data_IF_628555114905
#
_entry.id   IF_628555114905
#
_cell.length_a   1.000
_cell.length_b   1.000
_cell.length_c   1.000
_cell.angle_alpha   90.00
_cell.angle_beta   90.00
_cell.angle_gamma   90.00
#
_symmetry.space_group_name_H-M   'P 1'
#
loop_
_entity.id
_entity.type
_entity.pdbx_description
1 polymer ?
#
# COMPACT_ATOMS: atom_id res chain seq x y z
N UNK A 1 70.46 27.08 47.14
CA UNK A 1 69.78 28.44 46.54
C UNK A 1 68.81 26.93 46.27
N UNK A 2 67.59 26.96 46.89
CA UNK A 2 66.97 26.30 46.56
C UNK A 2 65.46 27.02 46.12
N UNK A 3 64.68 26.44 44.80
CA UNK A 3 63.99 27.05 43.41
C UNK A 3 62.61 25.89 43.97
N UNK A 4 61.66 26.28 44.41
CA UNK A 4 60.20 26.04 44.99
C UNK A 4 59.97 25.82 43.66
N UNK A 5 59.24 24.73 43.05
CA UNK A 5 58.03 25.17 42.19
C UNK A 5 56.73 24.44 42.21
N UNK A 6 56.05 25.00 42.67
CA UNK A 6 54.67 25.12 42.84
C UNK A 6 54.06 24.80 41.45
N UNK A 7 53.30 23.41 42.04
CA UNK A 7 52.41 22.73 40.92
C UNK A 7 50.78 23.21 41.42
N UNK A 8 50.31 24.20 40.31
CA UNK A 8 48.78 24.43 40.61
C UNK A 8 47.88 23.42 39.94
N UNK A 9 47.22 22.95 40.61
CA UNK A 9 46.34 21.70 40.04
C UNK A 9 45.11 22.30 39.70
N UNK A 10 45.06 22.16 38.14
CA UNK A 10 43.41 22.87 37.97
C UNK A 10 42.45 21.54 37.62
N UNK A 11 41.75 21.85 38.80
CA UNK A 11 40.47 21.07 38.73
C UNK A 11 39.85 21.33 37.27
N UNK A 12 39.91 20.44 36.36
CA UNK A 12 38.76 20.42 35.20
C UNK A 12 37.55 20.08 35.46
N UNK A 13 36.42 20.50 35.61
CA UNK A 13 35.28 20.78 35.84
C UNK A 13 34.63 19.68 34.21
N UNK A 14 34.31 19.27 34.87
CA UNK A 14 34.16 17.94 33.37
C UNK A 14 32.49 17.95 33.14
N UNK A 15 31.80 19.13 32.36
CA UNK A 15 30.68 19.32 32.12
C UNK A 15 29.50 18.24 31.78
N UNK A 16 29.10 17.65 32.49
CA UNK A 16 28.36 17.08 32.06
C UNK A 16 26.69 16.78 31.46
N UNK A 17 27.02 16.45 29.90
CA UNK A 17 25.56 16.62 29.78
C UNK A 17 25.58 16.50 28.05
N UNK A 18 26.24 15.44 27.85
CA UNK A 18 25.91 15.21 26.12
C UNK A 18 25.11 13.46 26.10
N UNK A 19 23.80 13.73 25.61
CA UNK A 19 23.05 13.01 25.50
C UNK A 19 23.14 11.39 24.96
N UNK A 20 23.39 10.99 25.30
CA UNK A 20 24.13 9.11 24.76
C UNK A 20 23.25 9.23 23.48
N UNK A 21 23.63 9.69 22.22
CA UNK A 21 22.79 8.81 21.44
C UNK A 21 22.38 7.14 21.76
N UNK A 22 21.37 6.40 20.97
CA UNK A 22 21.08 5.29 21.10
C UNK A 22 22.19 4.21 20.72
N UNK A 23 22.91 3.60 20.97
CA UNK A 23 24.24 2.66 20.75
C UNK A 23 23.94 1.86 18.88
N UNK A 24 22.52 2.10 18.42
CA UNK A 24 22.30 1.45 16.96
C UNK A 24 22.38 2.45 15.92
N UNK A 25 22.28 3.92 16.61
CA UNK A 25 23.04 4.71 15.35
C UNK A 25 24.22 5.42 15.47
N UNK A 26 25.01 4.40 15.82
CA UNK A 26 26.66 4.55 15.82
C UNK A 26 27.37 4.27 14.83
N UNK A 27 27.85 5.20 14.08
CA UNK A 27 28.37 4.52 12.50
C UNK A 27 28.04 4.66 11.43
N UNK A 28 28.00 3.60 10.85
CA UNK A 28 26.56 3.75 9.49
C UNK A 28 25.57 4.29 9.48
N UNK A 29 24.87 3.79 10.38
CA UNK A 29 23.07 4.35 10.55
C UNK A 29 23.02 6.02 10.43
N UNK A 30 23.81 6.02 11.56
CA UNK A 30 24.02 7.98 11.90
C UNK A 30 24.65 8.61 10.53
N UNK A 31 25.35 7.74 9.62
CA UNK A 31 25.36 8.25 8.06
C UNK A 31 24.87 8.78 6.97
N UNK A 32 24.36 7.61 7.06
CA UNK A 32 22.85 7.39 6.11
C UNK A 32 22.04 8.29 6.99
N UNK A 33 21.49 8.19 8.02
CA UNK A 33 20.37 8.70 8.55
C UNK A 33 20.79 10.62 8.31
N UNK A 34 21.94 11.28 8.67
CA UNK A 34 21.90 12.21 8.27
C UNK A 34 22.48 12.67 6.79
N UNK A 35 22.93 12.06 5.81
CA UNK A 35 22.83 12.05 4.64
C UNK A 35 21.17 12.22 3.67
N UNK A 36 20.51 11.67 3.93
CA UNK A 36 18.31 11.19 4.26
C UNK A 36 17.53 12.45 4.81
N UNK A 37 18.39 12.85 5.97
CA UNK A 37 17.73 13.40 7.27
C UNK A 37 16.91 14.43 6.82
N UNK A 38 16.67 14.75 5.22
CA UNK A 38 15.84 16.01 4.68
C UNK A 38 14.45 15.32 4.51
N UNK A 39 14.63 14.27 3.68
CA UNK A 39 13.98 12.94 2.69
C UNK A 39 13.36 12.57 3.87
N UNK A 40 13.75 11.98 4.73
CA UNK A 40 13.36 11.22 5.85
C UNK A 40 12.20 12.07 7.12
N UNK A 41 12.40 13.19 7.34
CA UNK A 41 11.47 14.25 8.38
C UNK A 41 10.59 15.13 7.06
N UNK A 42 10.72 15.09 5.54
CA UNK A 42 9.94 15.64 4.85
C UNK A 42 8.37 14.58 4.46
N UNK A 43 8.97 12.95 4.61
CA UNK A 43 7.75 11.91 4.60
C UNK A 43 7.34 11.61 6.02
N UNK A 44 7.91 11.66 6.99
CA UNK A 44 7.38 11.28 8.33
C UNK A 44 6.79 12.89 8.75
N UNK A 45 6.85 13.77 8.61
CA UNK A 45 6.09 15.46 8.42
C UNK A 45 4.76 15.43 7.85
N UNK A 46 5.08 14.75 6.52
CA UNK A 46 3.95 14.70 5.78
C UNK A 46 2.67 13.78 5.92
N UNK A 47 3.65 12.61 6.52
CA UNK A 47 2.42 11.71 6.95
C UNK A 47 2.01 11.85 8.17
N UNK A 48 2.07 12.55 9.38
CA UNK A 48 2.02 12.93 10.60
C UNK A 48 0.85 14.30 10.17
N UNK A 49 0.94 15.15 9.06
CA UNK A 49 0.08 16.18 8.58
C UNK A 49 -1.04 15.03 8.14
N UNK A 50 -0.90 14.47 7.31
CA UNK A 50 -1.92 13.75 6.81
C UNK A 50 -3.06 12.80 7.72
N UNK A 51 -2.10 12.47 8.99
CA UNK A 51 -2.78 11.66 9.77
C UNK A 51 -3.54 12.62 10.65
N UNK A 52 -3.08 14.02 11.04
CA UNK A 52 -3.88 15.03 11.54
C UNK A 52 -5.35 15.00 10.83
N UNK A 53 -4.94 15.41 9.13
CA UNK A 53 -6.25 15.37 8.85
C UNK A 53 -7.32 14.64 8.66
N UNK A 54 -6.89 13.63 8.52
CA UNK A 54 -8.07 12.24 8.60
C UNK A 54 -8.50 12.53 9.78
N UNK A 55 -7.77 12.87 11.03
CA UNK A 55 -8.37 12.82 12.52
C UNK A 55 -9.20 13.84 12.51
N UNK A 56 -9.05 14.93 12.36
CA UNK A 56 -9.79 15.94 11.86
C UNK A 56 -10.93 15.55 11.20
N UNK A 57 -11.20 15.16 9.65
CA UNK A 57 -12.30 15.12 8.69
C UNK A 57 -13.03 14.04 9.58
N UNK A 58 -12.61 13.30 10.37
CA UNK A 58 -13.44 12.08 11.11
C UNK A 58 -14.20 12.79 12.03
N UNK A 59 -13.93 13.88 12.75
CA UNK A 59 -14.53 14.42 14.13
C UNK A 59 -15.36 15.28 13.48
N UNK A 60 -15.59 15.80 11.89
CA UNK A 60 -16.43 16.78 11.48
C UNK A 60 -17.23 15.98 11.04
N UNK A 61 -17.06 14.63 10.65
CA UNK A 61 -18.82 13.50 9.91
C UNK A 61 -18.55 13.94 8.98
N UNK A 62 -17.56 14.51 8.27
CA UNK A 62 -17.77 14.63 6.49
C UNK A 62 -17.57 13.82 5.72
N UNK A 63 -18.12 13.33 5.02
CA UNK A 63 -18.42 12.33 3.92
C UNK A 63 -17.71 12.60 2.52
N UNK A 64 -17.49 13.73 2.33
CA UNK A 64 -17.35 14.41 0.79
C UNK A 64 -15.88 14.48 0.77
N UNK A 65 -14.76 14.16 2.34
CA UNK A 65 -13.54 14.26 2.18
C UNK A 65 -13.20 13.39 2.02
N UNK A 66 -14.00 12.12 2.09
CA UNK A 66 -13.58 10.65 2.14
C UNK A 66 -12.80 10.16 0.71
N UNK A 67 -13.81 10.07 -0.48
CA UNK A 67 -12.90 9.86 -1.60
C UNK A 67 -11.58 10.75 -2.32
N UNK A 68 -11.53 12.24 -1.76
CA UNK A 68 -10.87 12.53 -1.34
C UNK A 68 -9.72 12.19 -1.03
N UNK A 69 -9.86 11.92 -0.07
CA UNK A 69 -8.62 11.77 0.77
C UNK A 69 -8.01 10.35 0.26
N UNK A 70 -9.16 9.26 0.42
CA UNK A 70 -8.53 7.86 -0.55
C UNK A 70 -7.95 8.04 -1.54
N UNK A 71 -8.54 9.00 -2.32
CA UNK A 71 -7.90 9.29 -4.18
C UNK A 71 -6.20 9.64 -3.41
N UNK A 72 -5.93 10.72 -2.20
CA UNK A 72 -4.69 11.20 -2.25
C UNK A 72 -3.74 9.88 -1.62
N UNK A 73 -3.83 9.00 -0.70
CA UNK A 73 -3.74 8.44 -0.13
C UNK A 73 -2.81 6.88 -1.05
N UNK A 74 -3.76 6.80 -2.18
CA UNK A 74 -3.34 6.01 -3.14
C UNK A 74 -2.02 6.06 -3.73
N UNK A 75 -2.02 7.30 -4.05
CA UNK A 75 -0.75 8.06 -4.62
C UNK A 75 0.41 8.02 -4.27
N UNK A 76 0.24 7.49 -2.61
CA UNK A 76 1.14 7.08 -1.57
C UNK A 76 2.29 6.29 -2.09
N UNK A 77 2.32 5.21 -2.62
CA UNK A 77 3.37 4.16 -2.97
C UNK A 77 4.25 4.79 -4.14
N UNK A 78 3.63 5.36 -5.29
CA UNK A 78 3.73 5.72 -6.25
C UNK A 78 4.99 7.50 -6.10
N UNK A 79 4.37 7.93 -5.20
CA UNK A 79 5.22 8.99 -4.81
C UNK A 79 6.35 8.70 -3.96
N UNK A 80 6.23 7.72 -3.22
CA UNK A 80 7.59 7.47 -2.18
C UNK A 80 8.16 6.47 -2.99
N UNK A 81 8.06 5.64 -4.00
CA UNK A 81 9.10 5.07 -5.02
C UNK A 81 9.99 6.14 -5.74
N UNK A 82 9.14 6.87 -6.73
CA UNK A 82 9.52 8.13 -7.47
C UNK A 82 10.43 8.86 -6.73
N UNK A 83 10.14 9.56 -5.27
CA UNK A 83 11.09 10.85 -5.05
C UNK A 83 12.26 10.29 -4.08
N UNK A 84 11.16 9.20 -2.83
CA UNK A 84 12.10 8.09 -2.16
C UNK A 84 13.67 7.13 -2.57
N UNK A 85 12.55 6.16 -3.39
CA UNK A 85 13.40 4.65 -4.04
C UNK A 85 14.12 5.29 -5.10
N UNK A 86 13.67 6.25 -6.09
CA UNK A 86 14.78 6.16 -7.83
C UNK A 86 16.13 6.69 -6.83
N UNK A 87 15.88 8.28 -6.07
CA UNK A 87 17.06 8.81 -6.03
C UNK A 87 17.83 8.13 -4.86
N UNK A 88 17.71 7.15 -4.49
CA UNK A 88 18.03 6.93 -2.79
C UNK A 88 19.85 6.07 -3.22
N UNK A 89 19.56 5.74 -4.31
CA UNK A 89 21.29 5.23 -5.23
C UNK A 89 21.77 5.87 -5.96
N UNK A 90 20.42 5.98 -6.85
CA UNK A 90 20.82 6.66 -8.55
C UNK A 90 21.59 8.13 -7.85
N UNK A 91 21.21 9.21 -6.82
CA UNK A 91 21.90 9.95 -6.89
C UNK A 91 23.47 10.01 -6.20
N UNK A 92 23.53 9.28 -5.55
CA UNK A 92 24.83 8.27 -4.98
C UNK A 92 25.79 8.44 -6.17
N UNK A 93 25.35 7.67 -6.79
CA UNK A 93 26.14 7.46 -8.20
C UNK A 93 26.36 8.38 -9.35
N UNK A 94 25.60 8.73 -9.22
CA UNK A 94 25.62 9.98 -10.01
C UNK A 94 26.96 11.39 -9.73
N UNK A 95 26.52 11.80 -8.29
CA UNK A 95 27.08 12.60 -7.83
C UNK A 95 29.00 12.04 -7.13
N UNK A 96 28.75 11.01 -7.83
CA UNK A 96 30.15 10.35 -7.44
C UNK A 96 30.81 10.01 -6.08
N UNK A 97 29.82 10.07 -5.11
CA UNK A 97 29.80 9.94 -3.19
C UNK A 97 30.09 8.37 -3.56
N UNK A 98 29.13 7.37 -3.78
CA UNK A 98 29.71 6.43 -3.79
C UNK A 98 31.36 5.90 -3.91
N UNK A 99 31.64 6.26 -4.72
CA UNK A 99 33.37 6.02 -4.68
C UNK A 99 34.38 6.71 -3.46
N UNK A 100 33.70 7.88 -2.97
CA UNK A 100 34.58 7.90 -1.18
C UNK A 100 33.62 6.78 -0.67
N UNK A 101 32.90 6.19 -0.52
CA UNK A 101 32.08 4.97 0.38
C UNK A 101 33.00 3.76 0.52
N UNK A 102 33.11 3.62 -1.03
CA UNK A 102 34.13 2.29 -1.36
C UNK A 102 35.30 2.70 -1.02
N UNK A 103 36.18 3.43 -0.67
CA UNK A 103 37.20 4.41 -0.05
C UNK A 103 37.35 3.88 1.37
N UNK A 104 36.51 3.46 1.73
CA UNK A 104 36.26 3.27 3.31
C UNK A 104 36.51 1.75 3.39
N UNK A 105 37.27 1.70 4.63
CA UNK A 105 37.26 -0.14 4.99
C UNK A 105 35.31 -0.55 5.30
N UNK A 106 34.58 -0.19 4.92
CA UNK A 106 32.80 -0.86 4.99
C UNK A 106 32.78 -1.54 4.12
N UNK A 107 31.89 -2.91 4.11
CA UNK A 107 31.50 -3.55 2.85
C UNK A 107 30.30 -3.20 2.40
N UNK A 108 30.38 -3.13 0.82
CA UNK A 108 29.50 -2.70 0.09
C UNK A 108 27.86 -3.17 0.40
N UNK A 109 27.65 -4.26 0.88
CA UNK A 109 26.77 -4.91 1.30
C UNK A 109 26.27 -4.39 2.67
N UNK A 110 27.07 -4.01 3.60
CA UNK A 110 26.47 -3.13 5.06
C UNK A 110 26.26 -1.89 4.66
N UNK A 111 26.81 -0.97 3.42
CA UNK A 111 26.63 -0.05 3.21
C UNK A 111 24.55 0.26 2.71
N UNK A 112 24.68 -0.74 1.43
CA UNK A 112 23.54 -1.36 0.78
C UNK A 112 22.42 -1.62 2.11
N UNK A 113 22.53 -2.73 2.79
CA UNK A 113 21.43 -3.09 4.05
C UNK A 113 21.05 -2.13 4.64
N UNK A 114 22.00 -1.04 4.78
CA UNK A 114 21.59 0.21 5.97
C UNK A 114 20.60 0.75 5.44
N UNK A 115 21.38 1.51 4.00
CA UNK A 115 20.53 2.26 3.47
C UNK A 115 19.00 2.15 3.30
N UNK A 116 18.52 0.52 2.66
CA UNK A 116 17.25 0.02 2.69
C UNK A 116 17.16 -0.44 3.94
N UNK A 117 17.52 -0.66 4.80
CA UNK A 117 16.83 -0.88 6.20
C UNK A 117 15.99 0.05 6.79
N UNK A 118 17.00 1.17 6.85
CA UNK A 118 16.41 2.96 7.47
C UNK A 118 15.57 3.20 6.27
N UNK A 119 15.96 3.17 5.38
CA UNK A 119 14.51 3.52 4.07
C UNK A 119 13.14 2.78 4.32
N UNK A 120 13.09 1.43 4.85
CA UNK A 120 12.02 0.69 5.00
C UNK A 120 11.20 0.65 5.99
N UNK A 121 12.37 1.05 7.42
CA UNK A 121 11.72 1.93 8.15
C UNK A 121 10.82 2.73 8.38
N UNK A 122 11.45 4.05 7.65
CA UNK A 122 10.65 5.22 7.90
C UNK A 122 9.42 5.06 6.27
N UNK A 123 9.65 4.24 5.64
CA UNK A 123 7.98 4.07 5.08
C UNK A 123 7.14 2.78 5.75
N UNK A 124 7.78 1.77 6.09
CA UNK A 124 6.82 1.45 6.74
C UNK A 124 5.86 2.27 8.21
N UNK A 125 6.66 2.52 8.98
CA UNK A 125 5.96 4.07 10.02
C UNK A 125 5.24 4.73 9.44
N UNK A 126 5.47 5.62 8.47
CA UNK A 126 4.30 6.14 7.57
C UNK A 126 2.89 6.04 7.07
N UNK A 127 3.25 4.41 6.12
CA UNK A 127 2.32 3.79 5.57
C UNK A 127 1.66 3.19 6.57
N UNK A 128 1.67 2.65 7.74
CA UNK A 128 1.33 1.80 8.57
C UNK A 128 0.02 2.89 9.37
N UNK A 129 0.99 3.93 9.63
CA UNK A 129 0.39 5.14 10.68
C UNK A 129 -0.92 5.97 9.52
N UNK A 130 -0.58 6.04 7.97
CA UNK A 130 -2.15 6.15 7.53
C UNK A 130 -2.89 5.46 7.26
N UNK A 131 -2.51 4.37 7.09
CA UNK A 131 -3.50 3.31 6.81
C UNK A 131 -4.17 2.89 7.93
N UNK A 132 -3.48 2.50 9.40
CA UNK A 132 -4.04 2.60 10.56
C UNK A 132 -5.44 3.93 10.45
N UNK A 133 -5.16 5.22 10.48
CA UNK A 133 -5.85 6.26 10.60
C UNK A 133 -7.21 6.15 9.53
N UNK A 134 -6.46 6.12 7.94
CA UNK A 134 -7.91 6.09 7.35
C UNK A 134 -8.56 4.75 7.79
N UNK A 135 -7.89 3.54 8.30
CA UNK A 135 -9.22 2.34 8.31
C UNK A 135 -9.94 2.88 9.66
N UNK A 136 -9.43 3.55 10.51
CA UNK A 136 -10.43 4.00 11.40
C UNK A 136 -11.22 4.74 11.47
N UNK A 137 -10.75 5.61 10.19
CA UNK A 137 -11.89 6.56 9.61
C UNK A 137 -13.19 5.66 8.90
N UNK A 138 -12.43 4.41 7.95
CA UNK A 138 -13.16 3.95 7.20
C UNK A 138 -14.54 2.61 8.22
N UNK A 139 -14.05 2.48 9.10
CA UNK A 139 -14.88 1.39 10.18
C UNK A 139 -16.07 2.89 10.68
N UNK A 140 -16.30 3.66 10.53
CA UNK A 140 -17.10 4.89 11.04
C UNK A 140 -18.45 4.48 10.14
N UNK A 141 -17.71 4.25 8.87
CA UNK A 141 -18.67 4.81 7.07
C UNK A 141 -19.25 3.29 7.21
N UNK A 142 -18.83 2.14 7.37
CA UNK A 142 -18.84 1.09 6.64
C UNK A 142 -20.80 0.43 7.01
N UNK A 143 -20.99 1.29 7.80
CA UNK A 143 -22.92 0.96 7.70
C UNK A 143 -23.42 1.95 6.89
N UNK A 144 -22.72 3.09 6.04
CA UNK A 144 -23.62 4.33 5.52
C UNK A 144 -23.03 4.41 4.19
N UNK A 145 -21.48 3.91 3.82
CA UNK A 145 -21.15 3.80 2.75
C UNK A 145 -21.64 2.41 1.57
N UNK A 146 -22.53 2.51 0.62
CA UNK A 146 -22.89 1.81 -0.05
C UNK A 146 -22.17 0.33 0.17
N UNK A 147 -23.00 -0.36 0.31
CA UNK A 147 -21.96 -2.10 0.55
C UNK A 147 -20.80 -2.46 0.00
N UNK A 148 -20.88 -1.83 -1.22
CA UNK A 148 -19.72 -2.71 -2.29
C UNK A 148 -18.70 -2.01 -2.27
N UNK A 149 -18.65 -0.65 -1.97
CA UNK A 149 -17.10 0.34 -2.04
C UNK A 149 -16.16 -0.06 -1.08
N UNK A 150 -15.96 -1.25 -0.36
CA UNK A 150 -14.82 -1.72 0.40
C UNK A 150 -13.52 -2.84 -0.60
N UNK A 151 -14.64 -2.85 -1.85
CA UNK A 151 -13.27 -3.68 -2.80
C UNK A 151 -12.95 -3.01 -3.86
N UNK A 152 -13.26 -1.23 -3.85
CA UNK A 152 -12.96 -1.08 -5.19
C UNK A 152 -11.23 -0.18 -4.12
N UNK A 153 -9.94 0.09 -5.58
CA UNK A 153 -8.75 0.35 -4.76
C UNK A 153 -8.89 1.42 -3.98
N UNK A 154 -9.58 2.33 -4.04
CA UNK A 154 -9.59 3.15 -3.15
C UNK A 154 -9.79 2.85 -1.78
N UNK A 155 -10.13 2.05 -1.16
CA UNK A 155 -10.77 1.54 0.19
C UNK A 155 -9.74 0.38 0.63
N UNK A 156 -9.60 -0.66 -0.37
CA UNK A 156 -9.23 -1.89 -0.50
C UNK A 156 -7.58 -1.41 -0.27
N UNK A 157 -7.05 -0.49 -1.28
CA UNK A 157 -5.72 -0.33 -1.19
C UNK A 157 -5.29 1.25 -0.48
N UNK A 158 -5.74 1.21 0.66
CA UNK A 158 -5.69 2.42 1.18
C UNK A 158 -5.71 1.86 2.77
N UNK A 159 -6.23 0.58 3.39
CA UNK A 159 -6.55 0.22 4.74
C UNK A 159 -5.73 -1.01 4.49
N UNK A 160 -5.52 -1.32 5.75
CA UNK A 160 -4.77 -2.82 5.71
C UNK A 160 -3.06 -2.79 5.73
N UNK A 161 -2.76 -4.38 5.55
CA UNK A 161 -1.48 -4.39 5.03
C UNK A 161 -1.02 -4.08 3.31
N UNK A 162 -1.94 -4.00 2.83
CA UNK A 162 -1.86 -3.93 1.25
C UNK A 162 -1.03 -2.14 0.96
N UNK A 163 -1.42 -0.99 1.80
CA UNK A 163 -0.50 -0.05 1.20
C UNK A 163 1.03 0.51 1.81
N UNK A 164 1.26 -0.60 2.71
CA UNK A 164 2.76 -0.99 3.15
C UNK A 164 3.02 -1.79 2.01
N UNK A 165 2.80 -2.85 2.21
CA UNK A 165 3.33 -3.43 0.71
C UNK A 165 3.59 -2.96 -0.51
N UNK A 166 2.26 -2.43 -0.82
CA UNK A 166 2.92 -1.66 -2.04
C UNK A 166 4.01 -0.48 -2.00
N UNK A 167 3.58 -0.23 -0.93
CA UNK A 167 4.82 1.14 -1.03
C UNK A 167 6.33 0.52 -0.67
N UNK A 168 6.39 -0.18 -0.15
CA UNK A 168 7.86 -1.54 0.08
C UNK A 168 8.31 -1.83 -1.24
N UNK A 169 7.24 -2.35 -1.99
CA UNK A 169 7.72 -2.63 -3.09
C UNK A 169 8.03 -1.20 -4.15
N UNK A 170 7.06 -0.24 -4.35
CA UNK A 170 7.35 0.87 -5.19
C UNK A 170 8.78 1.34 -4.43
N UNK A 171 9.62 1.60 -3.36
CA UNK A 171 10.59 1.77 -2.59
C UNK A 171 11.72 1.16 -3.12
N UNK A 172 11.59 -0.01 -2.66
CA UNK A 172 12.72 -0.52 -3.20
C UNK A 172 12.75 -1.00 -4.61
N UNK A 173 11.45 -1.34 -5.82
CA UNK A 173 11.94 -1.31 -6.77
C UNK A 173 12.63 0.13 -7.23
N UNK A 174 12.10 1.13 -7.03
CA UNK A 174 12.76 2.22 -7.68
C UNK A 174 14.25 2.20 -7.22
N UNK A 175 14.92 2.11 -6.16
CA UNK A 175 16.23 1.99 -5.52
C UNK A 175 16.81 0.89 -6.19
N UNK A 176 16.38 -0.26 -6.87
CA UNK A 176 16.89 -1.18 -7.98
C UNK A 176 17.07 -0.53 -9.38
N UNK A 177 15.91 -0.30 -9.61
CA UNK A 177 16.28 1.09 -10.54
C UNK A 177 17.45 2.02 -10.98
N UNK A 178 17.59 3.02 -9.76
CA UNK A 178 18.25 3.75 -9.50
C UNK A 178 19.71 3.26 -9.69
N UNK A 179 19.44 1.84 -8.80
CA UNK A 179 21.01 1.15 -9.12
C UNK A 179 21.71 0.83 -10.44
N UNK A 180 20.62 0.51 -11.37
CA UNK A 180 21.09 0.08 -12.27
C UNK A 180 21.29 1.02 -13.58
N UNK A 181 20.21 2.11 -13.55
CA UNK A 181 20.55 3.34 -14.35
C UNK A 181 21.49 4.59 -13.80
N UNK A 182 21.41 4.60 -12.76
CA UNK A 182 22.83 5.37 -12.02
C UNK A 182 22.66 6.80 -12.66
N UNK A 183 21.25 7.31 -12.93
CA UNK A 183 20.89 8.55 -13.68
C UNK A 183 19.59 9.05 -12.79
N UNK A 184 19.71 10.15 -11.88
CA UNK A 184 18.42 10.06 -11.13
C UNK A 184 17.18 10.64 -11.86
N UNK A 185 16.96 10.96 -12.78
CA UNK A 185 15.82 11.73 -13.36
C UNK A 185 15.55 10.24 -14.28
N UNK A 186 16.05 9.53 -15.16
CA UNK A 186 15.47 8.30 -16.02
C UNK A 186 15.11 7.68 -14.85
N UNK A 187 16.34 7.68 -13.77
CA UNK A 187 15.36 6.40 -12.42
C UNK A 187 14.07 7.34 -12.62
N UNK A 188 13.98 8.20 -11.88
CA UNK A 188 12.79 8.54 -11.56
C UNK A 188 11.07 8.50 -12.53
N UNK A 189 11.85 8.47 -13.61
CA UNK A 189 10.41 8.25 -14.91
C UNK A 189 10.57 7.25 -15.11
N UNK A 190 11.41 5.87 -14.96
CA UNK A 190 11.21 4.51 -15.65
C UNK A 190 10.62 3.47 -14.07
N UNK A 191 10.95 4.62 -12.84
CA UNK A 191 10.24 4.03 -11.01
C UNK A 191 8.86 4.64 -11.21
N UNK A 192 8.44 5.41 -11.71
CA UNK A 192 6.87 6.34 -12.39
C UNK A 192 6.09 4.86 -13.26
N UNK A 193 6.80 5.09 -14.22
CA UNK A 193 6.61 3.71 -15.27
C UNK A 193 5.70 2.26 -14.47
N UNK A 194 7.27 1.73 -13.72
CA UNK A 194 7.30 0.88 -13.05
C UNK A 194 5.81 0.80 -12.39
N UNK A 195 5.90 1.71 -11.11
CA UNK A 195 4.97 1.75 -9.78
C UNK A 195 3.33 1.90 -10.90
N UNK A 196 3.09 2.57 -12.05
CA UNK A 196 1.89 2.57 -12.32
C UNK A 196 1.59 1.81 -12.83
N UNK A 197 2.28 0.39 -13.80
CA UNK A 197 1.98 -0.75 -14.59
C UNK A 197 2.21 -1.25 -13.04
N UNK A 198 3.10 -1.41 -11.80
CA UNK A 198 2.06 -2.15 -10.78
C UNK A 198 0.88 -2.31 -10.36
N UNK A 199 0.44 -0.89 -10.01
CA UNK A 199 -0.95 -0.90 -9.60
C UNK A 199 -1.56 -1.24 -10.56
N UNK A 200 -1.63 -0.71 -11.70
CA UNK A 200 -2.76 -1.52 -13.17
C UNK A 200 -2.81 -3.39 -12.96
N UNK A 201 -1.83 -3.84 -12.52
CA UNK A 201 -1.94 -4.85 -12.85
C UNK A 201 -2.16 -5.78 -11.60
N UNK A 202 -2.24 -5.29 -10.21
CA UNK A 202 -2.76 -4.71 -8.65
C UNK A 202 -4.33 -4.96 -9.14
N UNK A 203 -4.98 -3.76 -9.50
CA UNK A 203 -6.03 -3.26 -9.42
C UNK A 203 -6.32 -4.41 -10.37
N UNK A 204 -6.44 -5.14 -11.15
CA UNK A 204 -6.98 -5.97 -12.47
C UNK A 204 -7.03 -7.71 -11.74
N UNK A 205 -6.04 -8.00 -10.73
CA UNK A 205 -6.13 -9.09 -10.08
C UNK A 205 -6.81 -9.24 -8.78
N UNK A 206 -6.88 -7.74 -8.40
CA UNK A 206 -7.63 -7.48 -7.22
C UNK A 206 -9.19 -8.68 -7.00
N UNK A 207 -10.00 -8.80 -7.52
CA UNK A 207 -11.28 -9.57 -7.52
C UNK A 207 -10.92 -11.18 -7.45
N UNK A 208 -9.84 -11.32 -8.08
CA UNK A 208 -9.50 -13.17 -8.34
C UNK A 208 -8.77 -13.12 -6.76
N UNK A 209 -8.54 -12.50 -6.28
CA UNK A 209 -7.86 -13.08 -4.53
C UNK A 209 -9.09 -13.23 -3.73
N UNK A 210 -10.56 -13.39 -3.81
CA UNK A 210 -11.49 -13.11 -2.98
C UNK A 210 -12.14 -14.78 -3.38
N UNK A 211 -13.09 -15.58 -2.95
CA UNK A 211 -13.59 -16.55 -3.33
C UNK A 211 -15.39 -16.46 -3.25
N UNK A 212 -15.81 -15.98 -4.91
CA UNK A 212 -17.13 -15.90 -5.25
C UNK A 212 -18.09 -16.42 -4.69
N UNK A 213 -18.74 -16.23 -4.05
CA UNK A 213 -19.96 -17.16 -3.53
C UNK A 213 -21.27 -16.82 -4.59
N UNK A 214 -22.00 -18.04 -4.60
CA UNK A 214 -23.26 -17.79 -5.15
C UNK A 214 -24.22 -17.79 -4.33
N UNK A 215 -25.38 -17.01 -4.20
CA UNK A 215 -26.81 -16.96 -3.54
C UNK A 215 -27.94 -16.97 -4.31
N UNK A 216 -28.42 -18.38 -3.98
CA UNK A 216 -29.94 -18.69 -5.03
C UNK A 216 -30.68 -18.56 -3.88
N UNK A 217 -31.93 -17.87 -4.26
CA UNK A 217 -33.51 -17.14 -4.16
C UNK A 217 -34.46 -18.42 -4.58
N UNK A 218 -35.33 -19.19 -4.08
CA UNK A 218 -36.51 -19.51 -4.79
C UNK A 218 -37.52 -19.02 -4.28
N UNK A 219 -37.42 -17.63 -3.67
CA UNK A 219 -39.01 -16.84 -4.36
C UNK A 219 -39.34 -16.45 -5.55
N UNK A 220 -40.08 -17.44 -6.45
CA UNK A 220 -41.25 -17.60 -7.05
C UNK A 220 -41.02 -15.85 -8.23
N UNK A 221 -42.01 -16.36 -9.42
CA UNK A 221 -41.68 -15.86 -10.42
C UNK A 221 -42.00 -13.49 -10.62
N UNK A 222 -42.36 -13.51 -9.15
CA UNK A 222 -42.78 -12.12 -9.08
C UNK A 222 -41.35 -11.85 -8.34
N UNK A 223 -40.42 -11.37 -9.16
CA UNK A 223 -39.21 -11.40 -8.29
C UNK A 223 -39.22 -9.46 -8.06
N UNK A 224 -38.80 -9.42 -7.18
CA UNK A 224 -38.52 -8.08 -6.31
C UNK A 224 -36.69 -8.45 -6.34
N UNK A 225 -35.59 -8.07 -6.55
CA UNK A 225 -34.94 -8.14 -7.28
C UNK A 225 -33.70 -8.49 -5.91
N UNK A 226 -32.78 -9.36 -5.80
CA UNK A 226 -32.59 -9.90 -4.71
C UNK A 226 -31.64 -9.11 -4.47
N UNK A 227 -31.16 -8.09 -4.66
CA UNK A 227 -30.08 -6.89 -4.17
C UNK A 227 -30.46 -7.13 -2.75
N UNK A 228 -32.00 -6.89 -2.19
CA UNK A 228 -32.44 -6.79 -0.84
C UNK A 228 -31.84 -8.28 0.35
N UNK A 229 -31.32 -9.35 -0.61
CA UNK A 229 -31.23 -10.37 -0.19
C UNK A 229 -29.94 -10.80 0.53
N UNK A 230 -29.01 -9.51 -0.55
CA UNK A 230 -28.02 -10.02 0.03
C UNK A 230 -27.18 -9.38 1.19
N UNK A 231 -26.23 -9.99 1.84
CA UNK A 231 -25.48 -9.62 3.07
C UNK A 231 -24.78 -8.46 2.95
N UNK A 232 -25.46 -7.84 3.99
CA UNK A 232 -24.63 -5.97 4.11
C UNK A 232 -23.34 -6.15 3.36
N UNK A 233 -22.65 -5.13 2.80
CA UNK A 233 -21.81 -4.75 2.29
C UNK A 233 -21.11 -6.45 0.86
N UNK A 234 -21.66 -6.63 0.67
CA UNK A 234 -21.44 -7.96 -0.60
C UNK A 234 -21.58 -7.40 -1.69
N UNK A 235 -20.19 -7.41 -2.54
CA UNK A 235 -20.08 -6.77 -3.60
C UNK A 235 -20.38 -8.06 -4.71
N UNK A 236 -21.39 -7.73 -5.97
CA UNK A 236 -21.66 -8.12 -6.78
C UNK A 236 -20.74 -8.39 -7.57
N UNK A 237 -19.89 -9.69 -8.69
CA UNK A 237 -18.89 -9.78 -8.67
C UNK A 237 -19.97 -10.13 -10.79
N UNK A 238 -20.99 -10.37 -10.61
CA UNK A 238 -21.46 -10.46 -12.13
C UNK A 238 -23.19 -10.11 -11.85
N UNK A 239 -23.61 -10.04 -12.63
CA UNK A 239 -25.24 -10.10 -13.45
C UNK A 239 -25.89 -10.95 -12.56
N UNK A 240 -27.30 -10.64 -11.92
CA UNK A 240 -27.92 -11.42 -11.38
C UNK A 240 -28.80 -12.45 -12.75
N UNK A 241 -28.59 -13.83 -12.35
CA UNK A 241 -28.91 -14.39 -13.57
C UNK A 241 -30.73 -15.43 -13.31
N UNK A 242 -31.48 -16.08 -13.71
CA UNK A 242 -33.03 -15.94 -13.38
C UNK A 242 -31.95 -18.10 -12.89
N UNK A 243 -32.75 -18.69 -12.13
CA UNK A 243 -32.11 -20.14 -12.23
C UNK A 243 -33.54 -20.71 -12.62
N UNK A 244 -33.63 -21.73 -13.13
CA UNK A 244 -34.56 -23.01 -13.77
C UNK A 244 -34.71 -23.32 -12.83
N UNK A 245 -36.00 -24.45 -13.00
CA UNK A 245 -35.94 -25.69 -11.97
C UNK A 245 -34.96 -27.02 -12.46
N UNK A 246 -34.40 -26.96 -13.36
CA UNK A 246 -33.62 -28.18 -14.12
C UNK A 246 -32.07 -27.25 -13.59
N UNK A 247 -32.11 -26.15 -13.16
CA UNK A 247 -30.91 -25.35 -12.45
C UNK A 247 -29.79 -25.17 -13.32
N UNK A 248 -30.60 -24.66 -14.96
CA UNK A 248 -30.09 -23.70 -15.49
C UNK A 248 -29.69 -22.32 -14.91
N UNK A 249 -28.81 -21.21 -15.54
CA UNK A 249 -28.54 -19.98 -15.55
C UNK A 249 -29.21 -19.78 -16.61
N UNK A 250 -30.30 -18.31 -16.57
CA UNK A 250 -30.58 -17.67 -17.54
C UNK A 250 -30.66 -16.17 -17.85
N UNK A 251 -29.48 -15.46 -18.48
CA UNK A 251 -29.81 -13.64 -18.25
C UNK A 251 -30.94 -13.18 -18.21
N UNK A 252 -30.74 -11.95 -16.96
CA UNK A 252 -32.16 -11.05 -17.40
C UNK A 252 -32.25 -11.05 -18.59
N UNK A 253 -31.90 -10.44 -19.81
CA UNK A 253 -32.85 -10.33 -20.97
C UNK A 253 -33.13 -11.54 -21.16
N UNK A 254 -33.78 -12.68 -21.03
CA UNK A 254 -34.31 -13.96 -21.67
C UNK A 254 -36.13 -13.49 -21.57
N UNK A 255 -36.60 -12.28 -20.86
CA UNK A 255 -37.89 -11.95 -21.09
C UNK A 255 -38.06 -10.62 -21.46
N UNK A 256 -36.99 -9.84 -21.56
CA UNK A 256 -36.58 -8.31 -22.00
C UNK A 256 -37.36 -7.48 -22.68
N UNK A 257 -38.32 -8.70 -23.73
CA UNK A 257 -38.65 -8.27 -24.66
C UNK A 257 -40.63 -7.86 -24.52
N UNK A 258 -41.01 -8.11 -23.38
CA UNK A 258 -42.00 -8.12 -22.73
C UNK A 258 -42.54 -6.88 -22.31
N UNK A 259 -43.57 -6.37 -22.44
CA UNK A 259 -43.69 -4.95 -22.70
C UNK A 259 -44.80 -4.80 -21.16
N UNK A 260 -45.14 -5.16 -20.67
CA UNK A 260 -45.77 -5.68 -19.25
C UNK A 260 -45.13 -6.22 -18.52
N UNK A 261 -45.71 -6.04 -17.20
CA UNK A 261 -44.79 -6.71 -15.88
C UNK A 261 -46.19 -8.40 -16.26
N UNK A 262 -47.27 -8.86 -16.79
CA UNK A 262 -47.51 -9.58 -16.88
C UNK A 262 -47.52 -10.69 -17.81
N UNK A 263 -46.83 -9.70 -19.17
CA UNK A 263 -46.27 -10.65 -19.81
C UNK A 263 -44.79 -11.16 -19.82
N UNK A 264 -43.84 -10.30 -18.73
CA UNK A 264 -43.17 -10.77 -18.19
C UNK A 264 -43.06 -11.92 -17.09
N UNK A 265 -43.68 -12.30 -16.41
CA UNK A 265 -44.43 -13.12 -15.30
C UNK A 265 -44.98 -14.59 -16.50
N UNK A 266 -45.12 -14.32 -17.47
CA UNK A 266 -46.08 -15.29 -17.78
C UNK A 266 -44.48 -16.21 -18.80
N UNK A 267 -43.89 -15.05 -19.48
CA UNK A 267 -42.58 -15.88 -20.02
C UNK A 267 -41.61 -15.92 -19.19
N UNK A 268 -41.16 -15.97 -17.83
CA UNK A 268 -40.58 -16.90 -17.21
C UNK A 268 -41.10 -17.91 -16.27
N UNK A 269 -42.60 -17.95 -16.57
CA UNK A 269 -43.27 -19.13 -16.02
C UNK A 269 -43.21 -20.31 -16.90
N UNK A 270 -42.93 -19.57 -18.13
CA UNK A 270 -43.01 -20.56 -19.64
C UNK A 270 -41.23 -21.00 -19.51
N UNK A 271 -40.47 -20.53 -19.28
CA UNK A 271 -39.17 -20.66 -19.52
C UNK A 271 -38.77 -21.30 -17.83
N UNK A 272 -39.60 -22.09 -17.01
CA UNK A 272 -39.48 -22.92 -15.79
C UNK A 272 -38.75 -21.81 -14.87
N UNK A 273 -38.44 -20.25 -14.52
CA UNK A 273 -37.70 -19.71 -13.78
C UNK A 273 -38.15 -20.01 -12.46
N UNK A 274 -37.32 -20.66 -11.40
CA UNK A 274 -37.92 -20.88 -10.19
C UNK A 274 -37.30 -19.86 -8.99
N UNK A 275 -36.16 -18.91 -9.70
CA UNK A 275 -35.77 -18.05 -8.60
C UNK A 275 -34.79 -17.20 -9.14
N UNK A 276 -33.59 -16.53 -8.65
CA UNK A 276 -32.50 -16.26 -9.11
C UNK A 276 -31.38 -16.54 -8.17
N UNK A 277 -30.14 -16.51 -9.27
CA UNK A 277 -28.57 -16.73 -8.65
C UNK A 277 -28.05 -15.47 -8.99
N UNK A 278 -26.92 -15.19 -7.68
CA UNK A 278 -26.27 -13.94 -8.01
C UNK A 278 -25.04 -14.43 -7.67
N UNK A 279 -23.93 -13.90 -8.37
CA UNK A 279 -22.49 -14.09 -7.64
C UNK A 279 -22.17 -12.76 -6.77
N UNK A 280 -21.28 -13.24 -5.74
CA UNK A 280 -21.26 -12.20 -4.59
C UNK A 280 -19.82 -12.62 -4.07
N UNK A 281 -18.79 -11.50 -3.31
CA UNK A 281 -18.18 -11.61 -2.38
C UNK A 281 -18.37 -10.72 -1.41
N UNK A 282 -18.71 -11.42 0.01
CA UNK A 282 -18.77 -10.71 1.01
C UNK A 282 -17.97 -10.15 1.67
N UNK A 283 -18.11 -8.87 2.34
CA UNK A 283 -16.73 -8.48 3.39
C UNK A 283 -16.26 -8.96 4.32
N UNK A 284 -16.41 -9.89 4.69
CA UNK A 284 -15.90 -10.69 5.54
C UNK A 284 -15.01 -11.01 5.52
N UNK A 285 -14.32 -11.52 3.79
CA UNK A 285 -12.82 -11.89 3.01
C UNK A 285 -12.01 -10.63 2.78
N UNK A 286 -12.62 -9.08 3.44
CA UNK A 286 -11.73 -8.39 3.06
C UNK A 286 -10.24 -8.28 3.42
N UNK A 287 -10.37 -8.39 4.69
CA UNK A 287 -8.87 -8.86 5.71
C UNK A 287 -8.11 -9.69 5.25
N UNK A 288 -8.99 -11.25 4.77
CA UNK A 288 -8.38 -12.23 4.14
C UNK A 288 -7.17 -12.16 2.89
N UNK A 289 -8.31 -11.40 1.79
CA UNK A 289 -7.57 -10.78 1.07
C UNK A 289 -6.85 -9.70 0.74
N UNK A 290 -6.73 -9.42 1.75
CA UNK A 290 -5.96 -7.75 1.83
C UNK A 290 -4.67 -8.40 2.18
N UNK A 291 -4.51 -9.73 3.64
CA UNK A 291 -3.33 -10.19 4.07
C UNK A 291 -2.62 -11.28 2.96
N UNK A 292 -3.77 -11.89 2.20
CA UNK A 292 -2.80 -12.68 1.18
C UNK A 292 -2.21 -11.75 0.04
N UNK A 293 -3.03 -11.13 -0.67
CA UNK A 293 -2.19 -10.07 -1.63
C UNK A 293 -1.04 -9.16 -1.23
N UNK A 294 -0.97 -8.73 0.46
CA UNK A 294 0.45 -8.03 0.65
C UNK A 294 1.55 -9.18 0.83
N UNK A 295 0.61 -10.65 1.03
CA UNK A 295 1.97 -11.29 1.09
C UNK A 295 2.73 -11.78 0.20
N UNK A 296 2.04 -11.59 -1.41
CA UNK A 296 2.18 -11.91 -2.64
C UNK A 296 2.96 -10.71 -3.19
N UNK A 297 3.11 -9.16 -2.83
CA UNK A 297 3.73 -8.04 -2.55
C UNK A 297 4.75 -7.90 -2.04
N UNK A 298 4.78 -8.50 -0.74
CA UNK A 298 5.70 -8.53 -0.05
C UNK A 298 7.22 -10.06 -0.23
N UNK A 299 6.34 -10.89 -1.03
CA UNK A 299 7.22 -11.34 -1.72
C UNK A 299 8.51 -11.27 -2.98
N UNK A 300 7.16 -10.23 -3.29
CA UNK A 300 8.17 -9.30 -5.13
C UNK A 300 9.12 -8.77 -4.69
N UNK A 301 8.72 -8.09 -2.81
CA UNK A 301 9.62 -7.13 -2.68
C UNK A 301 10.78 -7.38 -2.23
N UNK A 302 10.95 -9.01 -1.47
CA UNK A 302 11.97 -9.13 -1.17
C UNK A 302 12.88 -10.19 -2.10
N UNK A 303 11.93 -10.71 -3.07
CA UNK A 303 12.68 -10.97 -4.70
C UNK A 303 13.62 -9.49 -5.30
N UNK A 304 12.99 -8.52 -5.39
CA UNK A 304 13.87 -7.20 -5.97
C UNK A 304 14.88 -6.92 -5.20
N UNK A 305 15.05 -7.08 -3.85
CA UNK A 305 16.04 -6.93 -2.52
C UNK A 305 17.32 -7.66 -2.79
N UNK A 306 16.52 -8.93 -3.01
CA UNK A 306 17.67 -10.35 -3.44
C UNK A 306 18.54 -10.20 -4.81
N UNK A 307 17.42 -9.15 -5.62
CA UNK A 307 18.67 -9.00 -6.57
C UNK A 307 19.13 -7.47 -6.40
N UNK A 308 18.54 -6.59 -5.43
CA UNK A 308 20.23 -5.78 -5.65
C UNK A 308 21.49 -6.39 -4.67
N UNK A 309 20.61 -6.95 -4.08
CA UNK A 309 22.18 -7.64 -3.45
C UNK A 309 22.76 -8.47 -4.58
N UNK A 310 22.57 -9.01 -5.19
CA UNK A 310 22.89 -10.16 -6.11
C UNK A 310 23.28 -9.11 -7.11
N UNK A 311 22.98 -8.47 -7.49
CA UNK A 311 23.64 -7.37 -8.23
C UNK A 311 24.70 -6.31 -8.13
N UNK A 312 24.41 -5.46 -6.94
CA UNK A 312 25.91 -5.07 -6.23
C UNK A 312 27.12 -6.12 -6.03
N UNK A 313 27.04 -7.11 -6.17
CA UNK A 313 27.97 -7.96 -5.89
C UNK A 313 28.91 -8.26 -6.91
N UNK A 314 28.39 -8.43 -8.32
CA UNK A 314 28.33 -8.92 -9.52
C UNK A 314 29.39 -7.61 -10.28
N UNK A 315 29.35 -6.30 -9.87
CA UNK A 315 29.89 -5.08 -10.60
C UNK A 315 30.55 -4.24 -9.83
N UNK A 316 31.48 -4.10 -10.15
CA UNK A 316 32.23 -3.27 -9.08
C UNK A 316 31.69 -1.50 -9.77
N UNK A 317 31.31 -0.93 -8.60
CA UNK A 317 31.12 0.24 -8.71
C UNK A 317 32.09 1.33 -8.85
#
# INVERSE_FOLDING_TARGET
MSSLTSTSTTTETRAAGTGRLPQFLKGMAWLVWRQHRAAFWTVLGASALAVTYIVFQRSQLYIAGYSTTSTGLRLIPILLGVFLGAPLFAGDLENGTARLVAAQSVSRTRWLATKLALTSVVVVVSTVALSAAFGWWFDLYQSEVTAAEWIFEYNFNTTGPVPVALALLSVLGGAAIGLVLRRTLAAMAVTLAFTVAVQLVWSHFLLSLGNVLTLTTSRGVTAEYPAQVLPTGAYRTGGASYLTGDGKLLGIGTCGDAQTERATELCLRKADVVGWSIDYLPMSQMTGMQWFGASILLALTAAVTAFLFLWSGKRPV
#
